data_IF_910378242142
#
_entry.id   IF_910378242142
#
_cell.length_a   1.000
_cell.length_b   1.000
_cell.length_c   1.000
_cell.angle_alpha   90.00
_cell.angle_beta   90.00
_cell.angle_gamma   90.00
#
_symmetry.space_group_name_H-M   'P 1'
#
loop_
_entity.id
_entity.type
_entity.pdbx_description
1 polymer ?
#
# COMPACT_ATOMS: atom_id res chain seq x y z
N UNK A 1 -5.32 7.99 23.12
CA UNK A 1 -5.16 7.80 21.74
C UNK A 1 -6.34 6.90 21.42
N UNK A 2 -7.07 7.37 20.41
CA UNK A 2 -7.99 6.45 20.11
C UNK A 2 -8.25 5.79 18.91
N UNK A 3 -8.46 4.25 18.51
CA UNK A 3 -8.11 4.03 17.04
C UNK A 3 -9.29 4.41 16.72
N UNK A 4 -9.16 5.15 15.55
CA UNK A 4 -9.71 4.99 14.16
C UNK A 4 -10.12 3.77 13.40
N UNK A 5 -11.47 3.56 13.10
CA UNK A 5 -11.75 2.94 12.03
C UNK A 5 -12.54 3.84 10.75
N UNK A 6 -12.75 2.95 9.99
CA UNK A 6 -13.25 3.12 8.61
C UNK A 6 -14.57 2.81 8.77
N UNK A 7 -15.81 3.94 8.65
CA UNK A 7 -16.70 3.77 8.71
C UNK A 7 -17.60 3.15 6.76
N UNK A 8 -16.71 3.55 6.00
CA UNK A 8 -17.09 3.26 4.53
C UNK A 8 -15.91 3.14 3.80
N UNK A 9 -16.19 3.07 2.44
CA UNK A 9 -15.52 1.66 1.51
C UNK A 9 -14.77 2.71 1.05
N UNK A 10 -13.27 2.80 0.86
CA UNK A 10 -12.60 3.56 0.30
C UNK A 10 -13.08 4.03 -1.29
N UNK A 11 -13.50 4.77 -1.67
CA UNK A 11 -13.90 5.36 -2.63
C UNK A 11 -12.85 6.32 -3.36
N UNK A 12 -12.55 7.13 -4.71
CA UNK A 12 -11.57 8.06 -4.65
C UNK A 12 -11.98 9.53 -4.34
N UNK A 13 -12.95 9.86 -4.20
CA UNK A 13 -13.25 10.50 -3.80
C UNK A 13 -13.26 11.07 -1.88
N UNK A 14 -13.54 9.57 -1.60
CA UNK A 14 -13.41 9.51 -0.04
C UNK A 14 -11.54 9.03 0.48
N UNK A 15 -10.88 8.41 -0.74
CA UNK A 15 -9.49 8.62 0.16
C UNK A 15 -8.87 9.87 0.29
N UNK A 16 -9.07 10.50 -0.65
CA UNK A 16 -8.41 12.24 -0.24
C UNK A 16 -9.40 13.04 0.63
N UNK A 17 -10.65 12.99 0.53
CA UNK A 17 -11.00 13.50 2.31
C UNK A 17 -10.61 12.82 2.94
N UNK A 18 -10.58 11.40 3.99
CA UNK A 18 -10.20 10.81 4.73
C UNK A 18 -8.57 11.08 4.99
N UNK A 19 -7.99 11.17 3.89
CA UNK A 19 -6.75 11.84 4.21
C UNK A 19 -6.21 12.67 5.07
N UNK A 20 -6.94 13.58 4.03
CA UNK A 20 -6.66 15.09 5.08
C UNK A 20 -7.92 15.73 6.06
N UNK A 21 -9.25 15.17 6.47
CA UNK A 21 -9.60 15.29 7.11
C UNK A 21 -9.81 14.58 8.07
N UNK A 22 -9.09 12.86 8.08
CA UNK A 22 -8.67 12.45 9.13
C UNK A 22 -9.89 11.44 9.36
N UNK A 23 -9.89 10.91 10.62
CA UNK A 23 -11.42 10.43 10.84
C UNK A 23 -11.78 10.12 11.99
N UNK A 24 -13.39 9.89 12.71
CA UNK A 24 -13.89 10.19 13.82
C UNK A 24 -13.28 8.60 15.14
N UNK A 25 -12.74 9.05 15.64
CA UNK A 25 -12.24 7.86 17.10
C UNK A 25 -13.20 7.22 17.50
N UNK A 26 -13.00 6.14 18.07
CA UNK A 26 -14.04 5.25 18.72
C UNK A 26 -14.83 5.90 19.90
N UNK A 27 -14.22 7.09 20.43
CA UNK A 27 -14.68 8.25 21.63
C UNK A 27 -15.28 9.43 21.01
N UNK A 28 -15.33 9.50 19.55
CA UNK A 28 -16.38 10.85 18.90
C UNK A 28 -15.18 11.90 18.76
N UNK A 29 -14.31 11.70 19.12
CA UNK A 29 -12.98 12.63 19.47
C UNK A 29 -12.28 12.93 17.50
N UNK A 30 -12.10 13.83 16.57
CA UNK A 30 -11.61 13.43 15.76
C UNK A 30 -9.85 13.71 15.87
N UNK A 31 -9.84 12.57 14.91
CA UNK A 31 -8.30 12.21 14.28
C UNK A 31 -7.95 13.45 12.99
N UNK A 32 -6.80 14.16 13.48
CA UNK A 32 -6.66 15.12 12.14
C UNK A 32 -5.65 14.42 10.66
N UNK A 33 -5.18 15.32 10.26
CA UNK A 33 -4.88 14.78 8.27
C UNK A 33 -3.36 14.27 9.11
N UNK A 34 -3.46 12.99 8.59
CA UNK A 34 -2.07 11.55 8.80
C UNK A 34 -0.45 12.07 8.13
N UNK A 35 0.08 12.09 8.88
CA UNK A 35 1.96 12.29 9.13
C UNK A 35 2.19 11.42 7.84
N UNK A 36 1.75 10.37 8.03
CA UNK A 36 2.01 8.84 7.57
C UNK A 36 1.01 7.93 7.24
N UNK A 37 1.16 7.20 5.98
CA UNK A 37 -0.35 6.25 5.92
C UNK A 37 0.83 4.83 5.48
N UNK A 38 0.27 3.73 6.69
CA UNK A 38 0.51 2.41 6.06
C UNK A 38 -0.44 1.40 6.03
N UNK A 39 -0.10 1.06 4.45
CA UNK A 39 -1.63 0.08 3.98
C UNK A 39 -0.92 -1.58 3.45
N UNK A 40 -2.13 -1.91 4.22
CA UNK A 40 -2.25 -3.04 4.33
C UNK A 40 -3.31 -4.03 3.22
N UNK A 41 -3.81 -2.91 2.56
CA UNK A 41 -5.00 -3.61 1.60
C UNK A 41 -4.65 -4.98 0.89
N UNK A 42 -5.80 -5.87 0.64
CA UNK A 42 -5.33 -7.29 -0.20
C UNK A 42 -6.07 -6.99 -1.73
N UNK A 43 -6.90 -6.04 -1.93
CA UNK A 43 -7.39 -5.73 -2.50
C UNK A 43 -7.07 -4.65 -3.86
N UNK A 44 -6.20 -4.97 -5.16
CA UNK A 44 -5.85 -4.07 -6.25
C UNK A 44 -6.10 -2.65 -6.24
N UNK A 45 -7.55 -2.48 -6.83
CA UNK A 45 -7.90 -1.02 -6.81
C UNK A 45 -7.90 -0.22 -5.49
N UNK A 46 -8.70 -0.41 -4.55
CA UNK A 46 -8.85 0.31 -3.18
C UNK A 46 -7.44 0.53 -2.77
N UNK A 47 -6.43 -0.29 -3.20
CA UNK A 47 -5.07 0.15 -2.89
C UNK A 47 -4.45 0.86 -3.53
N UNK A 48 -5.01 0.79 -5.06
CA UNK A 48 -4.20 1.88 -6.21
C UNK A 48 -4.60 3.75 -5.76
N UNK A 49 -6.47 3.28 -5.03
CA UNK A 49 -6.54 4.73 -5.24
C UNK A 49 -6.18 4.90 -3.97
N UNK A 50 -5.80 4.33 -2.87
CA UNK A 50 -4.92 5.29 -1.63
C UNK A 50 -3.71 5.50 -1.99
N UNK A 51 -2.56 4.94 -2.72
CA UNK A 51 -1.67 4.53 -2.90
C UNK A 51 -1.59 6.85 -3.77
N UNK A 52 -2.21 6.57 -4.98
CA UNK A 52 -2.21 7.62 -5.78
C UNK A 52 -3.02 9.01 -5.60
N UNK A 53 -3.85 8.91 -4.08
CA UNK A 53 -4.55 10.12 -3.35
C UNK A 53 -3.02 10.50 -2.44
N UNK A 54 -2.35 9.32 -1.70
CA UNK A 54 -1.28 10.11 -0.90
C UNK A 54 -0.29 10.38 -1.47
N UNK A 55 -0.04 9.83 -2.71
CA UNK A 55 1.09 10.10 -4.00
C UNK A 55 0.34 11.94 -4.22
N UNK A 56 -0.59 12.19 -4.78
CA UNK A 56 -1.16 13.85 -4.98
C UNK A 56 -1.32 14.43 -3.92
N UNK A 57 -1.49 14.36 -2.41
CA UNK A 57 -0.96 14.92 -1.41
C UNK A 57 0.08 14.90 -0.84
N UNK A 58 1.16 14.06 -1.24
CA UNK A 58 2.38 14.42 -1.02
C UNK A 58 2.44 14.03 0.73
N UNK A 59 1.61 12.76 0.85
CA UNK A 59 1.59 12.57 2.77
C UNK A 59 2.29 10.85 2.05
N UNK A 60 3.80 11.13 2.87
CA UNK A 60 4.62 9.61 2.76
C UNK A 60 3.38 8.42 3.37
N UNK A 61 3.63 7.35 2.12
CA UNK A 61 3.79 5.97 2.67
C UNK A 61 4.39 5.36 2.77
N UNK A 62 3.87 3.28 3.21
CA UNK A 62 4.32 2.65 2.99
C UNK A 62 3.42 1.28 3.08
N UNK A 63 3.26 0.71 2.26
CA UNK A 63 2.11 -0.78 1.45
C UNK A 63 3.29 -1.89 1.68
N UNK A 64 2.42 -2.79 1.55
CA UNK A 64 2.41 -4.27 1.81
C UNK A 64 2.25 -4.96 0.11
N UNK A 65 2.86 -5.86 -0.50
CA UNK A 65 2.65 -6.48 -1.34
C UNK A 65 2.13 -7.93 -1.27
N UNK A 66 2.37 -8.40 -1.88
CA UNK A 66 1.66 -10.01 -1.72
C UNK A 66 2.57 -10.89 -0.81
N UNK A 67 2.07 -10.90 0.22
CA UNK A 67 2.60 -12.24 1.19
C UNK A 67 2.50 -13.22 1.08
N UNK A 68 1.35 -13.58 -0.13
CA UNK A 68 0.59 -15.16 0.18
C UNK A 68 2.17 -16.03 -0.51
N UNK A 69 2.34 -17.18 0.26
CA UNK A 69 3.21 -18.04 -0.93
C UNK A 69 4.52 -17.89 -0.22
N UNK A 70 4.84 -17.08 0.50
CA UNK A 70 6.29 -16.38 1.01
C UNK A 70 6.91 -17.08 2.23
N UNK A 71 7.68 -17.78 2.76
CA UNK A 71 7.80 -18.88 3.89
C UNK A 71 9.33 -18.24 4.61
N UNK A 72 9.80 -17.38 3.70
CA UNK A 72 11.14 -16.90 4.84
C UNK A 72 11.32 -15.29 5.21
N UNK A 73 10.82 -15.08 6.61
CA UNK A 73 10.37 -13.72 6.90
C UNK A 73 11.56 -12.87 6.79
N UNK A 74 13.17 -13.48 6.94
CA UNK A 74 14.45 -12.76 6.60
C UNK A 74 14.48 -11.95 5.40
N UNK A 75 13.69 -12.11 3.96
CA UNK A 75 13.78 -11.70 3.35
C UNK A 75 13.48 -10.93 2.94
N UNK A 76 12.26 -10.34 3.40
CA UNK A 76 11.32 -8.90 3.49
C UNK A 76 12.42 -7.53 3.70
N UNK A 77 12.10 -6.79 2.88
CA UNK A 77 12.86 -5.36 2.99
C UNK A 77 11.82 -4.37 2.25
N UNK A 78 12.16 -3.14 2.34
CA UNK A 78 11.61 -1.82 1.74
C UNK A 78 11.94 -1.47 0.36
N UNK A 79 11.64 -1.34 -0.30
CA UNK A 79 12.35 -0.96 -1.87
C UNK A 79 11.42 -0.29 -2.58
N UNK A 80 11.32 0.56 -3.17
CA UNK A 80 10.54 1.66 -4.63
C UNK A 80 9.54 0.39 -5.09
N UNK A 81 8.37 0.41 -5.46
CA UNK A 81 7.80 -0.42 -6.29
C UNK A 81 7.83 -0.43 -7.57
N UNK A 82 8.91 0.26 -8.65
CA UNK A 82 9.22 0.11 -9.82
C UNK A 82 9.99 -1.00 -9.58
N UNK A 83 11.29 -1.20 -8.51
CA UNK A 83 12.07 -2.34 -8.12
C UNK A 83 11.77 -3.87 -8.25
N UNK A 84 10.43 -3.49 -7.28
CA UNK A 84 9.59 -4.70 -7.02
C UNK A 84 9.67 -5.60 -8.24
N UNK A 85 9.69 -6.83 -8.14
CA UNK A 85 9.81 -8.61 -8.97
C UNK A 85 9.26 -9.49 -8.50
N UNK A 86 8.92 -10.52 -9.24
CA UNK A 86 8.19 -11.58 -9.08
C UNK A 86 6.66 -11.70 -7.81
N UNK A 87 6.15 -10.52 -8.04
CA UNK A 87 5.09 -10.35 -7.08
C UNK A 87 3.61 -9.93 -8.18
N UNK A 88 3.25 -11.00 -8.52
CA UNK A 88 2.16 -10.70 -9.55
C UNK A 88 0.98 -9.22 -8.67
N UNK A 89 1.09 -9.08 -7.81
CA UNK A 89 0.18 -7.78 -7.08
C UNK A 89 0.56 -6.78 -7.16
N UNK A 90 2.29 -6.95 -6.60
CA UNK A 90 2.98 -5.70 -7.41
C UNK A 90 3.12 -5.10 -8.89
N UNK A 91 3.16 -5.99 -9.74
CA UNK A 91 2.39 -6.17 -10.97
C UNK A 91 1.65 -5.48 -11.58
N UNK A 92 0.52 -5.81 -10.81
CA UNK A 92 -1.41 -5.39 -10.93
C UNK A 92 -0.63 -3.40 -10.37
N UNK A 93 -0.17 -3.35 -9.16
CA UNK A 93 -0.37 -2.37 -8.72
C UNK A 93 0.61 -1.34 -9.69
N UNK A 94 1.38 -1.70 -9.94
CA UNK A 94 2.75 -0.51 -10.96
C UNK A 94 2.33 -0.37 -12.41
N UNK A 95 1.23 -1.50 -13.20
CA UNK A 95 -0.02 -1.38 -13.59
C UNK A 95 -0.65 -0.40 -13.85
N UNK A 96 -1.41 -0.18 -13.05
CA UNK A 96 -2.56 0.66 -12.47
C UNK A 96 -2.05 2.10 -12.19
N UNK A 97 -0.80 2.75 -11.67
CA UNK A 97 -0.42 3.53 -11.04
C UNK A 97 0.32 4.32 -11.98
N UNK A 98 1.25 3.51 -12.82
CA UNK A 98 1.31 4.13 -13.94
C UNK A 98 1.01 4.99 -14.92
N UNK A 99 -0.30 4.31 -15.30
CA UNK A 99 -1.89 5.16 -15.99
C UNK A 99 -2.66 6.12 -14.35
N UNK A 100 -2.09 6.15 -13.52
CA UNK A 100 -3.16 7.76 -12.53
C UNK A 100 -1.41 8.88 -13.15
N UNK A 101 -0.85 8.27 -13.39
CA UNK A 101 0.46 9.40 -13.11
C UNK A 101 1.40 9.39 -12.04
N UNK A 102 1.64 8.41 -11.24
CA UNK A 102 2.32 8.00 -10.04
C UNK A 102 3.49 7.64 -10.22
N UNK A 103 4.77 8.45 -9.72
CA UNK A 103 6.40 8.13 -9.53
C UNK A 103 6.36 6.73 -8.64
N UNK A 104 6.89 5.60 -9.33
CA UNK A 104 7.25 4.75 -8.82
C UNK A 104 8.10 4.66 -8.14
N UNK A 105 9.59 5.21 -7.92
CA UNK A 105 10.77 5.86 -7.28
C UNK A 105 10.57 6.20 -6.58
N UNK A 106 9.39 7.17 -5.76
CA UNK A 106 9.59 7.83 -5.07
C UNK A 106 9.28 6.95 -3.39
N UNK A 107 9.60 7.16 -2.46
CA UNK A 107 9.80 6.62 -1.45
C UNK A 107 9.36 5.84 -0.45
N UNK A 108 8.29 5.15 -0.87
CA UNK A 108 6.73 4.91 -0.51
C UNK A 108 6.18 3.34 -0.17
N UNK A 109 6.40 2.87 -1.19
CA UNK A 109 5.75 1.53 -1.51
C UNK A 109 6.85 -0.17 -1.26
N UNK A 110 6.69 -0.39 0.11
CA UNK A 110 7.38 -1.49 0.58
C UNK A 110 6.47 -3.13 0.24
N UNK A 111 6.98 -4.10 -0.50
CA UNK A 111 7.24 -5.53 0.01
C UNK A 111 8.32 -6.00 -0.39
N UNK A 112 8.77 -6.91 -0.64
CA UNK A 112 10.63 -7.97 -0.82
C UNK A 112 10.07 -8.79 -1.62
N UNK A 113 10.76 -8.88 -2.63
CA UNK A 113 11.24 -10.49 -2.49
C UNK A 113 13.38 -10.75 -3.15
N UNK A 114 13.17 -11.30 -2.76
CA UNK A 114 14.65 -12.03 -3.67
C UNK A 114 14.98 -13.13 -2.69
N UNK A 115 15.15 -14.71 -3.81
CA UNK A 115 15.33 -15.83 -3.37
C UNK A 115 14.03 -17.00 -3.65
N UNK A 116 13.62 -16.98 -4.60
CA UNK A 116 13.59 -18.92 -4.94
C UNK A 116 13.11 -18.72 -6.33
N UNK A 117 14.36 -19.08 -7.03
CA UNK A 117 14.32 -20.22 -8.56
C UNK A 117 13.71 -21.56 -7.74
N UNK A 118 12.30 -21.44 -7.80
CA UNK A 118 11.89 -22.80 -7.57
C UNK A 118 11.63 -23.47 -9.41
N UNK A 119 12.53 -24.46 -9.11
CA UNK A 119 13.14 -25.52 -10.22
C UNK A 119 12.72 -26.71 -9.35
N UNK A 120 11.57 -27.18 -9.77
CA UNK A 120 11.01 -28.51 -9.11
C UNK A 120 11.47 -29.38 -8.59
N UNK A 121 12.00 -29.47 -6.90
CA UNK A 121 12.00 -30.77 -6.77
C UNK A 121 10.83 -31.34 -5.84
N UNK A 122 10.12 -32.28 -6.67
CA UNK A 122 9.19 -33.22 -6.59
C UNK A 122 10.41 -33.87 -6.45
N UNK A 123 10.87 -34.65 -4.96
CA UNK A 123 11.28 -36.19 -4.41
C UNK A 123 11.09 -36.39 -3.22
#
# INVERSE_FOLDING_TARGET
MGLCWLQEFLTPEGAEALLLQGCRGAGGEGVGPFDWVVDAIDSVRPKQLLIASAFKLGIPLVTAMGAGGRLDPGRVRVVPLSTTFNDSFAALLRKGLRRLGVDLDQHSLAMAERGQSFKRECT
#
